data_IF_888583720214
#
_entry.id   IF_888583720214
#
_cell.length_a   1.000
_cell.length_b   1.000
_cell.length_c   1.000
_cell.angle_alpha   90.00
_cell.angle_beta   90.00
_cell.angle_gamma   90.00
#
_symmetry.space_group_name_H-M   'P 1'
#
loop_
_entity.id
_entity.type
_entity.pdbx_description
1 polymer ?
#
# COMPACT_ATOMS: atom_id res chain seq x y z
N UNK A 1 22.15 -6.05 15.59
CA UNK A 1 23.19 -6.10 15.68
C UNK A 1 23.56 -7.24 14.94
N UNK A 2 23.31 -7.79 15.01
CA UNK A 2 23.39 -9.33 13.99
C UNK A 2 22.99 -8.87 12.69
N UNK A 3 21.87 -8.22 12.15
CA UNK A 3 21.17 -7.41 11.13
C UNK A 3 22.02 -6.58 10.60
N UNK A 4 22.70 -5.80 11.45
CA UNK A 4 23.16 -4.49 10.97
C UNK A 4 25.20 -5.05 10.28
N UNK A 5 24.97 -6.24 10.49
CA UNK A 5 26.31 -6.37 10.50
C UNK A 5 26.87 -7.69 9.06
N UNK A 6 25.36 -8.00 8.54
CA UNK A 6 25.17 -8.93 8.00
C UNK A 6 24.53 -8.62 6.27
N UNK A 7 25.54 -8.58 5.33
CA UNK A 7 25.35 -7.97 3.82
C UNK A 7 25.15 -9.39 2.87
N UNK A 8 24.68 -10.20 3.77
CA UNK A 8 24.18 -11.71 3.34
C UNK A 8 22.30 -11.56 2.72
N UNK A 9 22.46 -11.71 1.61
CA UNK A 9 20.87 -11.66 1.57
C UNK A 9 20.03 -13.04 2.07
N UNK A 10 20.54 -14.37 2.29
CA UNK A 10 20.28 -15.59 2.89
C UNK A 10 19.89 -14.78 4.64
N UNK A 11 20.66 -14.20 4.74
CA UNK A 11 20.70 -13.65 6.35
C UNK A 11 19.67 -13.41 6.63
N UNK A 12 19.38 -12.47 5.64
CA UNK A 12 18.07 -11.31 5.75
C UNK A 12 17.12 -11.63 5.64
N UNK A 13 16.97 -12.44 4.25
CA UNK A 13 15.59 -13.02 4.35
C UNK A 13 15.51 -13.97 5.23
N UNK A 14 16.34 -14.67 6.04
CA UNK A 14 15.74 -15.58 7.11
C UNK A 14 15.24 -14.75 8.11
N UNK A 15 15.85 -13.45 8.56
CA UNK A 15 15.68 -13.23 9.78
C UNK A 15 14.04 -11.87 9.00
N UNK A 16 13.92 -11.67 8.00
CA UNK A 16 12.70 -10.94 7.37
C UNK A 16 11.34 -12.10 7.71
N UNK A 17 11.84 -13.26 7.21
CA UNK A 17 10.97 -14.40 7.25
C UNK A 17 10.77 -14.95 8.75
N UNK A 18 11.60 -14.83 9.96
CA UNK A 18 11.44 -14.79 11.27
C UNK A 18 10.39 -13.94 11.71
N UNK A 19 10.58 -12.63 11.44
CA UNK A 19 10.28 -11.57 11.76
C UNK A 19 8.50 -11.71 11.68
N UNK A 20 8.47 -11.88 10.02
CA UNK A 20 7.31 -12.04 9.43
C UNK A 20 6.10 -13.05 10.70
N UNK A 21 6.86 -14.02 11.03
CA UNK A 21 6.35 -15.19 11.79
C UNK A 21 5.81 -14.91 12.89
N UNK A 22 6.72 -13.83 13.66
CA UNK A 22 6.46 -13.50 14.61
C UNK A 22 5.42 -12.48 14.25
N UNK A 23 5.01 -11.58 13.89
CA UNK A 23 4.18 -10.90 13.50
C UNK A 23 2.66 -11.29 13.37
N UNK A 24 2.90 -12.37 12.06
CA UNK A 24 1.63 -12.73 12.06
C UNK A 24 1.06 -13.87 13.39
N UNK A 25 2.14 -14.30 14.23
CA UNK A 25 1.73 -14.61 15.56
C UNK A 25 1.15 -13.11 16.68
N UNK A 26 1.68 -11.83 16.16
CA UNK A 26 0.79 -10.90 17.06
C UNK A 26 -0.39 -10.70 16.53
N UNK A 27 -0.73 -10.73 14.97
CA UNK A 27 -2.03 -10.82 14.18
C UNK A 27 -3.21 -11.79 15.07
N UNK A 28 -2.54 -13.11 15.29
CA UNK A 28 -3.12 -14.18 15.85
C UNK A 28 -3.82 -13.90 17.05
N UNK A 29 -2.85 -12.99 17.78
CA UNK A 29 -3.71 -12.85 19.17
C UNK A 29 -4.37 -11.45 19.63
N UNK A 30 -4.04 -10.75 18.59
CA UNK A 30 -5.40 -9.45 18.16
C UNK A 30 -6.32 -9.53 17.74
N UNK A 31 -6.78 -11.38 16.87
CA UNK A 31 -7.59 -11.12 16.51
C UNK A 31 -8.78 -12.12 17.27
N UNK A 32 -8.39 -12.77 18.41
CA UNK A 32 -8.36 -13.65 19.53
C UNK A 32 -8.75 -12.55 20.51
N UNK A 33 -9.02 -11.17 20.65
CA UNK A 33 -8.95 -10.51 21.83
C UNK A 33 -7.38 -10.70 23.04
N UNK A 34 -7.02 -11.26 22.82
CA UNK A 34 -5.57 -11.46 23.59
C UNK A 34 -4.79 -10.76 23.65
N UNK A 35 -5.37 -9.50 24.46
CA UNK A 35 -3.38 -8.21 25.21
C UNK A 35 -3.07 -7.52 24.15
N UNK A 36 -3.32 -6.31 24.24
CA UNK A 36 -2.46 -5.51 23.47
C UNK A 36 -0.86 -5.57 24.28
N UNK A 37 -0.71 -6.45 25.32
CA UNK A 37 1.20 -6.05 25.30
C UNK A 37 1.59 -6.76 24.57
N UNK A 38 1.37 -8.04 24.06
CA UNK A 38 1.83 -8.66 22.26
C UNK A 38 2.46 -7.37 21.46
N UNK A 39 1.46 -6.16 21.32
CA UNK A 39 2.05 -5.30 19.99
C UNK A 39 3.64 -4.51 20.65
N UNK A 40 3.49 -4.20 22.06
CA UNK A 40 4.53 -3.68 22.82
C UNK A 40 6.16 -4.24 22.99
N UNK A 41 5.73 -5.63 22.79
CA UNK A 41 6.89 -6.82 22.56
C UNK A 41 7.56 -7.07 21.85
N UNK A 42 7.03 -7.08 20.63
CA UNK A 42 7.14 -7.83 19.64
C UNK A 42 7.28 -7.05 18.05
N UNK A 43 7.33 -5.66 18.07
CA UNK A 43 6.93 -4.76 17.46
C UNK A 43 8.45 -4.65 17.11
N UNK A 44 8.97 -4.69 16.02
CA UNK A 44 10.92 -3.72 16.06
C UNK A 44 10.90 -2.41 16.33
N UNK A 45 11.60 -2.27 16.88
CA UNK A 45 12.04 -0.36 17.26
C UNK A 45 12.58 0.15 16.05
N UNK A 46 12.50 1.30 15.86
CA UNK A 46 12.85 2.31 14.63
C UNK A 46 13.85 1.80 14.35
N UNK A 47 14.80 1.44 15.06
CA UNK A 47 16.36 1.64 14.71
C UNK A 47 16.24 0.26 13.53
N UNK A 48 15.63 -0.92 14.18
CA UNK A 48 15.91 -2.21 13.43
C UNK A 48 15.17 -1.81 11.76
N UNK A 49 14.10 -1.29 12.31
CA UNK A 49 13.28 -0.91 11.10
C UNK A 49 13.61 0.01 10.17
N UNK A 50 14.65 1.64 10.24
CA UNK A 50 15.56 1.85 9.45
C UNK A 50 16.62 1.15 8.70
N UNK A 51 17.88 0.07 9.63
CA UNK A 51 18.46 -1.04 9.13
C UNK A 51 17.41 -1.69 7.84
N UNK A 52 16.49 -2.35 8.25
CA UNK A 52 15.59 -3.09 7.36
C UNK A 52 15.81 -1.92 5.71
N UNK A 53 15.02 -1.33 5.95
CA UNK A 53 15.13 -0.63 4.57
C UNK A 53 16.10 -0.19 4.12
N UNK A 54 17.21 0.07 4.24
CA UNK A 54 18.63 0.52 3.98
C UNK A 54 19.20 -0.59 3.53
N UNK A 55 18.92 -2.46 4.09
CA UNK A 55 19.29 -3.64 3.30
C UNK A 55 18.29 -3.50 2.53
N UNK A 56 17.51 -3.43 2.46
CA UNK A 56 16.23 -3.55 1.28
C UNK A 56 16.42 -2.53 -0.08
N UNK A 57 16.78 -1.25 -0.37
CA UNK A 57 17.53 -0.82 -0.90
C UNK A 57 18.65 -1.62 -1.74
N UNK A 58 19.54 -1.79 -0.74
CA UNK A 58 20.74 -2.14 -1.12
C UNK A 58 20.39 -3.59 -1.71
N UNK A 59 20.16 -4.60 -1.30
CA UNK A 59 19.68 -6.08 -1.99
C UNK A 59 18.43 -5.88 -3.41
N UNK A 60 17.94 -4.50 -3.27
CA UNK A 60 16.82 -4.64 -4.65
C UNK A 60 18.20 -3.88 -5.79
N UNK A 61 19.32 -3.62 -5.25
CA UNK A 61 19.94 -3.16 -6.55
C UNK A 61 21.03 -4.52 -6.99
N UNK A 62 21.10 -5.46 -6.12
CA UNK A 62 21.83 -6.70 -6.55
C UNK A 62 21.58 -7.89 -6.75
N UNK A 63 20.12 -8.20 -6.20
CA UNK A 63 19.66 -9.53 -6.14
C UNK A 63 18.79 -10.10 -7.05
N UNK A 64 18.66 -11.64 -7.36
CA UNK A 64 17.33 -11.89 -8.23
C UNK A 64 16.10 -11.97 -8.13
N UNK A 65 14.88 -12.01 -8.92
CA UNK A 65 13.65 -11.68 -8.31
C UNK A 65 12.68 -12.56 -7.22
N UNK A 66 13.18 -13.96 -7.23
CA UNK A 66 12.81 -14.58 -6.08
C UNK A 66 12.78 -14.29 -4.71
N UNK A 67 14.49 -13.52 -4.46
CA UNK A 67 15.23 -13.35 -3.40
C UNK A 67 14.36 -11.46 -2.89
N UNK A 68 13.40 -11.08 -4.00
CA UNK A 68 12.99 -9.91 -3.83
C UNK A 68 11.52 -10.02 -3.22
N UNK A 69 10.86 -10.90 -3.92
CA UNK A 69 9.57 -11.64 -3.22
C UNK A 69 9.36 -12.19 -1.55
N UNK A 70 10.15 -12.55 -1.21
CA UNK A 70 10.09 -13.10 0.15
C UNK A 70 10.39 -11.60 0.91
N UNK A 71 11.51 -11.07 0.61
CA UNK A 71 11.76 -9.93 1.43
C UNK A 71 10.69 -8.92 1.08
N UNK A 72 9.74 -8.54 -0.08
CA UNK A 72 8.60 -7.83 -0.49
C UNK A 72 7.90 -8.01 0.64
N UNK A 73 7.15 -9.29 0.65
CA UNK A 73 6.49 -10.31 1.58
C UNK A 73 6.60 -9.80 3.30
N UNK A 74 7.75 -9.90 3.39
CA UNK A 74 7.83 -9.33 5.09
C UNK A 74 7.78 -7.94 5.15
N UNK A 75 8.46 -7.47 4.67
CA UNK A 75 7.70 -6.07 4.22
C UNK A 75 6.70 -4.91 4.58
N UNK A 76 5.46 -5.97 3.54
CA UNK A 76 4.38 -5.22 3.84
C UNK A 76 3.76 -5.95 5.16
N UNK A 77 4.27 -6.84 5.92
CA UNK A 77 3.74 -7.47 6.61
C UNK A 77 4.29 -6.49 7.97
N UNK A 78 5.45 -6.16 7.99
CA UNK A 78 6.11 -5.65 8.87
C UNK A 78 5.04 -3.89 9.18
N UNK A 79 5.05 -3.64 7.89
CA UNK A 79 4.39 -1.80 7.78
C UNK A 79 2.58 -2.17 7.71
N UNK A 80 2.44 -3.35 7.72
CA UNK A 80 1.10 -3.82 8.43
C UNK A 80 1.13 -2.78 10.00
N UNK A 81 1.98 -3.45 10.44
CA UNK A 81 1.95 -3.77 11.90
C UNK A 81 2.79 -2.06 12.56
N UNK A 82 3.48 -1.42 11.26
CA UNK A 82 4.13 -0.25 12.62
C UNK A 82 3.49 1.23 11.34
N UNK A 83 2.81 1.94 12.40
CA UNK A 83 1.90 2.81 12.07
C UNK A 83 3.18 3.44 12.03
N UNK A 84 3.10 4.52 10.89
CA UNK A 84 4.71 5.94 10.68
C UNK A 84 3.81 6.93 12.21
N UNK A 85 4.65 7.22 12.67
CA UNK A 85 4.37 8.45 14.35
C UNK A 85 4.96 9.60 13.59
N UNK A 86 5.10 10.27 14.13
CA UNK A 86 5.46 11.64 13.87
C UNK A 86 6.79 12.52 13.44
N UNK A 87 7.58 11.43 13.34
CA UNK A 87 8.88 11.43 13.02
C UNK A 87 9.27 10.44 12.36
N UNK A 88 8.14 10.21 11.56
CA UNK A 88 9.06 8.96 10.00
C UNK A 88 8.78 9.48 8.89
N UNK A 89 10.07 9.42 8.11
CA UNK A 89 10.52 9.62 6.93
C UNK A 89 9.76 9.65 5.99
N UNK A 90 8.34 9.96 5.46
CA UNK A 90 7.79 9.54 4.49
C UNK A 90 7.69 8.74 2.96
N UNK A 91 9.06 9.29 3.03
CA UNK A 91 10.32 8.71 1.72
C UNK A 91 10.59 7.11 1.88
N UNK A 92 10.60 7.03 3.19
CA UNK A 92 11.60 5.55 3.34
C UNK A 92 10.18 4.35 3.24
N UNK A 93 9.14 5.34 3.74
CA UNK A 93 7.63 4.10 3.57
C UNK A 93 7.19 4.08 2.08
N UNK A 94 7.55 5.33 1.39
CA UNK A 94 6.98 5.25 -0.58
C UNK A 94 7.69 4.37 -0.64
N UNK A 95 9.48 4.63 -0.46
CA UNK A 95 10.53 3.51 -0.95
C UNK A 95 10.00 1.89 -0.61
N UNK A 96 9.86 1.88 0.38
CA UNK A 96 9.52 0.33 0.76
C UNK A 96 8.06 -0.05 0.17
N UNK A 97 7.18 0.90 -0.38
CA UNK A 97 5.63 0.47 -0.95
C UNK A 97 6.17 0.28 -1.99
N UNK A 98 7.22 0.95 -2.79
CA UNK A 98 6.88 1.05 -4.70
C UNK A 98 7.71 -0.42 -4.95
N UNK A 99 8.66 -0.89 -3.82
CA UNK A 99 9.23 -2.00 -3.82
C UNK A 99 8.82 -3.38 -3.83
N UNK A 100 7.99 -3.53 -2.86
CA UNK A 100 6.78 -4.06 -2.62
C UNK A 100 5.67 -3.92 -3.40
N UNK A 101 5.23 -3.00 -4.39
CA UNK A 101 4.77 -3.15 -5.71
C UNK A 101 5.20 -4.12 -6.53
N UNK A 102 6.94 -3.88 -6.81
CA UNK A 102 7.46 -4.22 -8.10
C UNK A 102 7.53 -5.22 -7.99
N UNK A 103 8.07 -5.89 -6.54
CA UNK A 103 8.57 -7.21 -6.42
C UNK A 103 7.82 -8.40 -5.46
N UNK A 104 6.92 -7.54 -4.95
CA UNK A 104 5.89 -8.41 -4.42
C UNK A 104 4.85 -9.58 -5.24
N UNK A 105 4.43 -10.75 -4.43
CA UNK A 105 3.48 -11.74 -5.26
C UNK A 105 2.23 -10.95 -5.85
N UNK A 106 1.45 -11.05 -6.59
CA UNK A 106 0.04 -10.15 -6.98
C UNK A 106 -0.71 -11.37 -6.75
N UNK A 107 -0.97 -12.03 -5.02
CA UNK A 107 -2.09 -12.62 -4.64
C UNK A 107 -2.98 -11.90 -4.02
N UNK A 108 -3.70 -12.27 -3.85
CA UNK A 108 -5.57 -11.72 -3.01
C UNK A 108 -4.42 -11.31 -1.47
N UNK A 109 -3.98 -12.21 -0.69
CA UNK A 109 -3.40 -12.54 0.99
C UNK A 109 -2.76 -11.40 1.02
N UNK A 110 -1.79 -11.14 -0.68
CA UNK A 110 -0.12 -10.01 -0.09
C UNK A 110 -0.92 -9.02 -0.41
N UNK A 111 -1.60 -8.64 -1.11
CA UNK A 111 -2.30 -7.26 -1.70
C UNK A 111 -3.51 -6.80 -0.65
N UNK A 112 -4.15 -7.48 0.10
CA UNK A 112 -4.83 -7.50 1.66
C UNK A 112 -3.99 -6.90 2.32
N UNK A 113 -2.89 -7.35 2.86
CA UNK A 113 -1.91 -6.79 3.98
C UNK A 113 -1.45 -5.68 3.31
N UNK A 114 -1.21 -5.25 1.67
CA UNK A 114 -0.35 -4.19 1.66
C UNK A 114 -1.48 -3.07 1.50
N UNK A 115 -2.80 -3.26 1.40
CA UNK A 115 -3.93 -2.17 0.70
C UNK A 115 -4.16 -1.96 2.49
N UNK A 116 -4.19 -2.87 3.31
CA UNK A 116 -4.20 -2.73 4.87
C UNK A 116 -3.30 -1.54 5.64
N UNK A 117 -2.16 -1.96 4.98
CA UNK A 117 -0.66 -0.86 5.21
C UNK A 117 -1.49 0.52 4.63
N UNK A 118 -1.41 0.81 3.30
CA UNK A 118 -1.88 1.81 3.12
C UNK A 118 -2.53 2.35 3.45
N UNK A 119 -4.10 2.07 3.58
CA UNK A 119 -4.99 2.28 4.15
C UNK A 119 -5.19 2.92 5.79
N UNK A 120 -3.97 1.79 6.67
CA UNK A 120 -3.95 2.66 7.84
C UNK A 120 -2.38 3.81 7.94
N UNK A 121 -1.80 4.08 6.76
CA UNK A 121 -0.73 5.02 6.59
C UNK A 121 -1.93 6.19 6.19
N UNK A 122 -2.47 6.49 5.40
CA UNK A 122 -3.03 7.23 5.42
C UNK A 122 -4.66 8.10 5.92
N UNK A 123 -4.89 6.96 7.00
CA UNK A 123 -5.71 7.17 8.14
C UNK A 123 -4.84 8.28 9.44
N UNK A 124 -3.64 8.20 9.11
CA UNK A 124 -2.41 8.49 10.06
C UNK A 124 -2.31 9.56 10.25
N UNK A 125 -2.47 10.56 11.33
CA UNK A 125 -1.97 11.94 11.82
C UNK A 125 -1.71 12.74 10.66
N UNK A 126 -0.87 12.14 9.90
CA UNK A 126 -0.13 13.27 8.48
C UNK A 126 -0.95 12.44 7.01
N UNK A 127 -1.85 11.72 7.18
CA UNK A 127 -2.55 10.70 6.13
C UNK A 127 -2.63 11.78 4.92
N UNK A 128 -3.14 12.85 5.22
CA UNK A 128 -3.34 13.72 3.87
C UNK A 128 -2.17 14.56 2.88
N UNK A 129 -0.89 14.62 3.94
CA UNK A 129 0.07 14.90 3.32
C UNK A 129 1.12 13.42 2.55
N UNK A 130 0.61 12.29 3.41
CA UNK A 130 1.70 11.18 2.97
C UNK A 130 0.18 10.58 1.70
N UNK A 131 -0.44 10.95 1.86
CA UNK A 131 -1.62 10.84 0.38
C UNK A 131 -1.06 11.83 -0.71
N UNK A 132 -0.35 13.03 -0.89
CA UNK A 132 -0.29 13.51 -1.82
C UNK A 132 1.23 13.25 -2.12
N UNK A 133 2.58 12.86 -1.07
CA UNK A 133 3.61 11.83 -1.46
C UNK A 133 3.55 11.11 -2.34
N UNK A 134 2.13 10.21 -2.23
CA UNK A 134 1.98 8.91 -2.95
C UNK A 134 1.75 9.44 -4.43
N UNK A 135 1.05 9.82 -4.31
CA UNK A 135 0.60 10.86 -5.63
C UNK A 135 1.69 11.17 -6.59
N UNK A 136 2.71 11.76 -6.19
CA UNK A 136 3.63 12.60 -6.67
C UNK A 136 5.02 11.63 -6.60
N UNK A 137 4.92 10.29 -6.30
CA UNK A 137 6.32 9.56 -5.88
C UNK A 137 6.61 9.09 -7.17
N UNK A 138 7.96 8.64 -7.29
CA UNK A 138 8.70 8.04 -8.54
C UNK A 138 7.63 8.35 -9.95
N UNK A 139 7.25 9.90 -10.19
CA UNK A 139 6.44 10.22 -11.38
C UNK A 139 5.21 9.36 -11.45
N UNK A 140 3.94 9.25 -10.48
CA UNK A 140 2.92 8.51 -10.28
C UNK A 140 2.92 6.96 -10.62
N UNK A 141 4.17 6.71 -10.83
CA UNK A 141 4.24 5.29 -11.43
C UNK A 141 3.89 3.84 -10.28
N UNK A 142 4.12 4.73 -7.98
CA UNK A 142 3.69 3.89 -7.13
C UNK A 142 2.61 3.50 -7.60
N UNK A 143 1.78 4.52 -7.78
CA UNK A 143 0.01 5.12 -7.34
C UNK A 143 -0.20 4.47 -9.06
N UNK A 144 0.24 4.06 -9.84
CA UNK A 144 -0.22 3.04 -11.12
C UNK A 144 -0.06 1.33 -10.79
N UNK A 145 0.74 1.45 -10.06
CA UNK A 145 1.11 -0.15 -9.85
C UNK A 145 0.23 -0.19 -8.52
N UNK A 146 -0.03 0.88 -8.03
CA UNK A 146 -1.05 0.47 -6.53
C UNK A 146 -2.03 -0.12 -6.61
N UNK A 147 -3.03 1.03 -8.25
CA UNK A 147 -4.10 1.06 -8.61
C UNK A 147 -4.34 -0.42 -9.32
N UNK A 148 -2.92 -0.71 -9.96
CA UNK A 148 -3.28 -2.36 -10.79
C UNK A 148 -3.35 -3.32 -9.51
N UNK A 149 -2.88 -3.36 -8.28
CA UNK A 149 -2.60 -4.08 -7.29
C UNK A 149 -4.85 -3.97 -6.52
N UNK A 150 -5.53 -3.09 -6.73
CA UNK A 150 -6.62 -3.08 -6.35
C UNK A 150 -7.64 -3.46 -7.43
N UNK A 151 -6.97 -3.39 -8.73
CA UNK A 151 -7.72 -3.86 -9.41
C UNK A 151 -8.01 -5.17 -9.65
N UNK A 152 -7.01 -5.90 -9.08
CA UNK A 152 -6.38 -7.44 -9.37
C UNK A 152 -7.29 -7.94 -8.22
N UNK A 153 -6.89 -7.51 -7.29
CA UNK A 153 -7.53 -7.62 -5.84
C UNK A 153 -9.13 -8.05 -5.93
N UNK A 154 -10.18 -6.75 -6.34
CA UNK A 154 -11.47 -6.68 -7.00
C UNK A 154 -11.46 -7.65 -7.91
N UNK A 155 -10.67 -8.01 -9.01
CA UNK A 155 -11.09 -8.88 -9.73
C UNK A 155 -11.37 -9.99 -9.15
N UNK A 156 -10.24 -10.95 -8.15
CA UNK A 156 -10.19 -11.80 -7.27
C UNK A 156 -11.39 -11.95 -6.56
N UNK A 157 -11.52 -10.79 -5.66
CA UNK A 157 -13.14 -10.79 -4.95
C UNK A 157 -13.93 -11.32 -5.77
N UNK A 158 -14.26 -10.41 -6.80
CA UNK A 158 -15.27 -11.21 -8.01
C UNK A 158 -15.34 -12.49 -8.35
N UNK A 159 -14.40 -13.34 -8.63
CA UNK A 159 -14.26 -14.51 -8.81
C UNK A 159 -14.29 -15.74 -8.02
N UNK A 160 -13.81 -15.34 -6.76
CA UNK A 160 -14.26 -16.19 -6.00
C UNK A 160 -15.44 -15.95 -4.73
N UNK A 161 -16.59 -14.81 -4.93
CA UNK A 161 -17.30 -14.10 -4.32
C UNK A 161 -17.14 -12.94 -3.30
N UNK A 162 -17.76 -12.29 -2.93
CA UNK A 162 -17.85 -11.18 -1.88
C UNK A 162 -17.54 -11.63 -0.72
N UNK A 163 -18.07 -12.43 -0.17
CA UNK A 163 -17.88 -13.15 1.11
C UNK A 163 -16.48 -13.26 1.39
N UNK A 164 -15.38 -13.29 0.37
CA UNK A 164 -14.00 -14.31 0.34
C UNK A 164 -13.26 -13.07 1.54
N UNK A 165 -13.59 -11.91 0.93
CA UNK A 165 -13.01 -10.88 1.69
C UNK A 165 -14.06 -9.49 1.93
N UNK A 166 -14.88 -9.54 2.33
CA UNK A 166 -15.68 -8.38 2.62
C UNK A 166 -15.24 -7.62 3.63
N UNK A 167 -14.29 -7.66 4.18
CA UNK A 167 -13.16 -6.75 5.49
C UNK A 167 -12.45 -5.82 3.96
N UNK A 168 -11.96 -6.44 3.03
CA UNK A 168 -11.35 -5.55 1.93
C UNK A 168 -12.02 -5.04 1.51
N UNK A 169 -13.29 -4.84 1.11
CA UNK A 169 -14.12 -3.93 0.14
C UNK A 169 -14.03 -2.22 0.73
N UNK A 170 -14.43 -1.94 2.01
CA UNK A 170 -14.22 -0.84 2.68
C UNK A 170 -12.54 -0.40 2.27
N UNK A 171 -11.92 -0.79 2.83
CA UNK A 171 -10.42 -0.53 2.50
C UNK A 171 -10.05 -0.03 1.37
N UNK A 172 -10.55 -0.84 0.01
CA UNK A 172 -9.99 -0.39 -0.63
C UNK A 172 -10.71 0.73 -1.25
N UNK A 173 -11.55 0.65 -1.21
CA UNK A 173 -12.70 2.14 -1.64
C UNK A 173 -12.06 3.13 -0.12
N UNK A 174 -11.76 3.38 0.57
CA UNK A 174 -11.16 4.25 1.43
C UNK A 174 -10.03 4.75 0.57
N UNK A 175 -9.13 3.51 0.23
CA UNK A 175 -7.69 4.22 -0.54
C UNK A 175 -8.00 4.74 -2.03
N UNK A 176 -8.63 4.24 -2.26
CA UNK A 176 -8.90 4.40 -3.60
C UNK A 176 -9.31 6.14 -3.41
N UNK A 177 -10.38 6.38 -2.90
CA UNK A 177 -10.92 7.78 -2.25
C UNK A 177 -10.11 8.84 -2.16
N UNK A 178 -9.18 8.65 -1.14
CA UNK A 178 -8.42 9.54 -0.37
C UNK A 178 -7.15 9.75 -1.83
N UNK A 179 -6.60 8.60 -2.01
CA UNK A 179 -5.39 9.14 -3.36
C UNK A 179 -6.10 9.73 -4.66
N UNK A 180 -7.86 9.11 -5.17
CA UNK A 180 -8.24 9.89 -5.97
C UNK A 180 -8.37 11.23 -5.82
N UNK A 181 -8.83 11.77 -4.60
CA UNK A 181 -9.41 13.70 -4.22
C UNK A 181 -7.94 14.27 -4.32
N UNK A 182 -6.50 12.82 -4.35
CA UNK A 182 -5.69 13.93 -3.96
C UNK A 182 -4.89 14.18 -5.83
N UNK A 183 -5.29 12.98 -6.52
CA UNK A 183 -4.79 12.71 -7.80
C UNK A 183 -5.06 13.80 -8.63
N UNK A 184 -7.12 14.19 -8.73
CA UNK A 184 -7.35 14.94 -9.89
C UNK A 184 -7.14 16.28 -9.13
N UNK A 185 -6.52 16.56 -8.43
CA UNK A 185 -6.32 18.30 -8.33
C UNK A 185 -4.91 18.58 -8.68
N UNK A 186 -4.51 17.62 -9.48
CA UNK A 186 -3.26 17.62 -10.13
C UNK A 186 -3.83 18.09 -11.16
N UNK A 187 -5.04 17.88 -12.34
CA UNK A 187 -5.37 18.44 -13.01
C UNK A 187 -6.07 19.62 -12.85
N UNK A 188 -5.68 20.51 -14.23
CA UNK A 188 -6.72 22.14 -14.16
C UNK A 188 -8.28 21.89 -13.54
N UNK A 189 -8.78 23.11 -12.85
CA UNK A 189 -9.95 23.08 -11.91
C UNK A 189 -11.27 22.55 -12.50
N UNK A 190 -11.32 23.06 -13.92
CA UNK A 190 -12.65 22.64 -14.18
C UNK A 190 -12.81 21.27 -14.77
N UNK A 191 -11.47 20.52 -14.62
CA UNK A 191 -11.78 18.65 -14.85
C UNK A 191 -11.71 18.23 -13.74
N UNK A 192 -10.83 18.87 -12.71
CA UNK A 192 -10.53 18.39 -11.23
C UNK A 192 -11.98 18.07 -10.94
N UNK A 193 -13.07 19.10 -11.09
CA UNK A 193 -14.29 19.49 -11.00
C UNK A 193 -15.55 18.62 -11.21
N UNK A 194 -14.89 18.20 -12.45
CA UNK A 194 -15.97 16.99 -13.09
C UNK A 194 -16.07 15.71 -12.55
N UNK A 195 -14.68 15.35 -12.02
CA UNK A 195 -13.94 13.64 -11.05
C UNK A 195 -14.59 13.90 -10.02
N UNK A 196 -14.42 15.03 -9.23
CA UNK A 196 -14.75 15.10 -8.23
C UNK A 196 -16.55 15.26 -7.97
N UNK A 197 -17.15 15.64 -8.62
CA UNK A 197 -19.10 15.36 -8.77
C UNK A 197 -19.07 13.89 -9.43
N UNK A 198 -18.36 13.03 -9.95
CA UNK A 198 -18.36 11.90 -10.37
C UNK A 198 -18.33 10.83 -9.17
N UNK A 199 -16.93 11.02 -8.71
CA UNK A 199 -16.89 10.08 -7.13
C UNK A 199 -17.77 10.12 -6.26
N UNK A 200 -18.68 11.91 -6.03
CA UNK A 200 -19.61 11.80 -5.37
C UNK A 200 -21.00 11.13 -5.86
N UNK A 201 -20.80 11.26 -6.94
CA UNK A 201 -22.28 10.26 -7.65
C UNK A 201 -22.01 8.90 -7.04
N UNK A 202 -20.74 8.61 -7.43
CA UNK A 202 -20.98 6.92 -7.31
C UNK A 202 -20.54 6.62 -5.75
N UNK A 203 -20.66 7.46 -4.88
CA UNK A 203 -20.56 6.97 -3.35
C UNK A 203 -21.78 7.21 -2.90
N UNK A 204 -22.66 8.32 -3.49
CA UNK A 204 -24.06 8.54 -3.24
C UNK A 204 -24.96 7.65 -3.77
N UNK A 205 -24.48 6.96 -4.68
CA UNK A 205 -25.43 5.70 -4.93
C UNK A 205 -25.97 4.41 -4.25
N UNK A 206 -26.88 4.55 -3.32
CA UNK A 206 -27.61 3.59 -2.81
C UNK A 206 -28.11 2.49 -3.41
N UNK A 207 -27.99 2.65 -4.89
CA UNK A 207 -28.45 1.10 -6.01
C UNK A 207 -27.63 -0.03 -5.62
N UNK A 208 -26.12 0.46 -5.89
CA UNK A 208 -24.31 -0.38 -5.74
C UNK A 208 -24.61 -0.86 -4.72
N UNK A 209 -23.71 -1.73 -4.76
CA UNK A 209 -23.25 -2.88 -3.71
C UNK A 209 -21.84 -2.18 -3.36
N UNK A 210 -20.87 -1.90 -2.68
CA UNK A 210 -20.11 -1.83 -1.98
C UNK A 210 -18.69 -2.16 -2.93
N UNK A 211 -18.95 -3.39 -3.40
CA UNK A 211 -18.47 -4.03 -4.63
C UNK A 211 -18.15 -3.37 -6.02
N UNK A 212 -19.36 -2.98 -6.33
CA UNK A 212 -20.05 -2.52 -7.44
C UNK A 212 -19.05 -0.88 -7.27
N UNK A 213 -19.26 -0.09 -6.14
CA UNK A 213 -18.97 1.19 -6.09
C UNK A 213 -17.49 1.19 -6.00
N UNK A 214 -16.83 -0.45 -5.36
CA UNK A 214 -14.84 -0.02 -5.21
C UNK A 214 -14.39 -0.15 -7.05
N UNK A 215 -15.16 -1.01 -7.65
CA UNK A 215 -15.21 -1.47 -9.36
C UNK A 215 -15.20 0.10 -9.95
N UNK A 216 -16.70 0.64 -9.74
CA UNK A 216 -16.59 1.50 -10.71
C UNK A 216 -15.51 2.70 -9.96
N UNK A 217 -15.04 3.25 -9.17
CA UNK A 217 -14.22 4.03 -8.52
C UNK A 217 -13.06 3.51 -8.83
N UNK A 218 -12.71 2.35 -8.79
CA UNK A 218 -11.33 2.10 -9.06
C UNK A 218 -10.79 1.94 -10.63
N UNK A 219 -12.35 2.40 -12.09
CA UNK A 219 -11.85 2.34 -13.10
C UNK A 219 -12.13 4.07 -13.34
N UNK A 220 -12.63 4.83 -12.50
CA UNK A 220 -12.90 6.11 -12.77
C UNK A 220 -11.13 6.61 -11.99
N UNK A 221 -10.99 5.82 -11.28
CA UNK A 221 -9.36 6.52 -11.23
C UNK A 221 -8.62 6.24 -11.90
N UNK A 222 -8.36 5.10 -12.89
CA UNK A 222 -7.68 4.46 -14.16
C UNK A 222 -8.07 5.89 -15.41
N UNK A 223 -8.87 6.20 -15.71
CA UNK A 223 -9.27 6.92 -16.10
C UNK A 223 -8.53 8.23 -16.11
N UNK A 224 -8.74 8.81 -14.55
CA UNK A 224 -8.26 9.88 -13.92
C UNK A 224 -6.48 10.18 -14.66
N UNK A 225 -5.89 8.82 -14.20
CA UNK A 225 -4.34 8.21 -14.08
C UNK A 225 -3.77 8.76 -15.36
N UNK A 226 -4.70 8.35 -16.68
CA UNK A 226 -4.54 8.13 -18.14
C UNK A 226 -4.70 9.71 -18.83
N UNK A 227 -5.06 10.66 -17.65
CA UNK A 227 -5.31 11.59 -18.42
C UNK A 227 -4.19 12.83 -17.87
N UNK A 228 -4.32 12.47 -16.17
CA UNK A 228 -2.62 13.18 -15.77
C UNK A 228 -2.02 12.86 -16.73
N UNK A 229 -1.32 11.88 -17.00
CA UNK A 229 -0.10 11.16 -17.84
C UNK A 229 -0.17 11.95 -19.65
N UNK A 230 -1.08 12.35 -19.91
CA UNK A 230 -1.43 12.76 -21.15
C UNK A 230 -1.29 14.10 -21.11
N UNK A 231 -1.29 15.02 -19.69
CA UNK A 231 -1.64 16.61 -19.39
C UNK A 231 0.07 16.58 -19.57
N UNK A 232 0.83 15.40 -18.72
CA UNK A 232 2.44 16.22 -18.62
C UNK A 232 3.35 15.97 -19.96
N UNK A 233 2.41 15.02 -20.91
CA UNK A 233 3.28 14.59 -22.26
C UNK A 233 3.00 15.51 -22.89
N UNK A 234 2.08 16.59 -22.74
CA UNK A 234 1.47 17.77 -23.56
C UNK A 234 2.47 18.96 -23.16
N UNK A 235 3.07 19.10 -22.22
CA UNK A 235 3.90 20.64 -21.63
C UNK A 235 5.45 20.07 -22.18
N UNK A 236 5.54 19.27 -23.07
CA UNK A 236 6.90 18.98 -23.42
C UNK A 236 7.17 19.23 -24.94
N UNK A 237 6.12 19.67 -25.50
CA UNK A 237 6.49 20.23 -27.34
C UNK A 237 5.95 21.65 -27.69
#
# INVERSE_FOLDING_TARGET
KYVRACMSLDAFTKFTEQLCDILQFVRAREASGKSKAAQNCCLPNRDVMFELFDHWRHFETESGLEDCRVASRAIASICHHWQPDDTTRAQEWLAALDFSLCHGTETLEFNADLLMWVHRWLEGHHGAECATELVNFSGGHCLEKLLARIHLSLGEIVACGEETRSDLIPVILNVADVLFSKASKTLPNEQSDIYRKEVVLLRLNASMSELDRALATSVLFHELLLRVAKADGASCT
#
